data_IF_084264718795
#
_entry.id   IF_084264718795
#
_cell.length_a   1.000
_cell.length_b   1.000
_cell.length_c   1.000
_cell.angle_alpha   90.00
_cell.angle_beta   90.00
_cell.angle_gamma   90.00
#
_symmetry.space_group_name_H-M   'P 1'
#
loop_
_entity.id
_entity.type
_entity.pdbx_description
1 polymer ?
#
# COMPACT_ATOMS: atom_id res chain seq x y z
N UNK A 1 29.02 8.86 -0.02
CA UNK A 1 29.84 8.37 1.28
C UNK A 1 29.63 9.09 2.61
N UNK A 2 30.36 9.96 2.28
CA UNK A 2 30.07 11.52 3.59
C UNK A 2 28.86 12.07 3.73
N UNK A 3 28.02 12.13 2.76
CA UNK A 3 26.59 12.35 3.15
C UNK A 3 25.59 11.19 3.53
N UNK A 4 25.91 9.74 3.11
CA UNK A 4 25.43 9.00 3.90
C UNK A 4 26.01 8.82 5.46
N UNK A 5 26.98 9.37 5.53
CA UNK A 5 27.58 9.17 7.03
C UNK A 5 27.04 10.27 8.05
N UNK A 6 26.68 10.97 7.95
CA UNK A 6 25.95 12.47 8.13
C UNK A 6 24.66 11.89 8.53
N UNK A 7 24.05 11.52 7.35
CA UNK A 7 22.44 11.04 7.60
C UNK A 7 22.50 10.02 8.96
N UNK A 8 23.61 8.94 8.86
CA UNK A 8 23.53 7.77 10.01
C UNK A 8 23.74 8.37 11.12
N UNK A 9 24.47 9.47 11.57
CA UNK A 9 24.87 10.43 12.72
C UNK A 9 23.61 10.92 12.85
N UNK A 10 23.07 11.68 11.81
CA UNK A 10 21.29 12.28 12.22
C UNK A 10 20.39 11.69 12.86
N UNK A 11 20.55 9.93 12.55
CA UNK A 11 19.50 9.00 12.80
C UNK A 11 19.88 8.17 14.21
N UNK A 12 18.61 8.26 14.91
CA UNK A 12 18.63 7.25 16.30
C UNK A 12 18.51 6.31 15.67
N UNK A 13 20.29 5.40 15.37
CA UNK A 13 19.66 3.89 14.79
C UNK A 13 19.29 2.63 15.90
N UNK A 14 17.98 2.99 16.36
CA UNK A 14 17.55 2.21 17.64
C UNK A 14 18.02 0.44 17.14
N UNK A 15 19.08 -0.08 17.51
CA UNK A 15 19.36 -1.23 17.33
C UNK A 15 18.38 -1.93 17.94
N UNK A 16 17.14 -2.18 17.60
CA UNK A 16 16.37 -3.32 18.21
C UNK A 16 14.78 -2.45 17.60
N UNK A 17 14.69 -3.59 16.60
CA UNK A 17 13.21 -4.08 15.96
C UNK A 17 13.64 -5.38 14.58
N UNK A 18 12.76 -6.27 15.26
CA UNK A 18 12.99 -7.50 15.20
C UNK A 18 12.36 -7.91 13.44
N UNK A 19 12.73 -7.36 12.24
CA UNK A 19 12.15 -7.01 10.99
C UNK A 19 13.28 -8.58 10.23
N UNK A 20 12.18 -9.71 9.60
CA UNK A 20 13.07 -10.33 8.89
C UNK A 20 13.51 -9.68 7.40
N UNK A 21 14.91 -8.56 7.44
CA UNK A 21 15.57 -8.01 6.97
C UNK A 21 16.13 -6.86 6.97
N UNK A 22 17.33 -7.36 7.69
CA UNK A 22 18.40 -6.41 8.06
C UNK A 22 18.81 -5.85 7.07
N UNK A 23 18.12 -4.21 7.02
CA UNK A 23 19.37 -3.17 6.78
C UNK A 23 20.00 -2.60 7.72
N UNK A 24 21.33 -3.32 7.73
CA UNK A 24 22.32 -2.64 8.19
C UNK A 24 21.94 -1.47 8.15
N UNK A 25 22.42 -0.37 9.20
CA UNK A 25 23.00 0.92 8.58
C UNK A 25 24.26 1.35 8.71
N UNK A 26 24.77 0.22 8.43
CA UNK A 26 26.19 0.15 8.35
C UNK A 26 26.52 0.09 6.03
N UNK A 27 25.19 -0.40 5.93
CA UNK A 27 25.20 -0.75 4.32
C UNK A 27 25.03 0.55 3.51
N UNK A 28 25.62 1.14 2.80
CA UNK A 28 25.22 2.48 2.32
C UNK A 28 23.89 1.83 0.58
N UNK A 29 23.29 2.70 0.60
CA UNK A 29 21.93 1.50 0.12
C UNK A 29 22.56 2.25 -1.27
N UNK A 30 22.10 1.06 -1.86
CA UNK A 30 22.24 1.45 -3.62
C UNK A 30 21.58 2.29 -4.47
N UNK A 31 20.30 2.54 -3.41
CA UNK A 31 19.59 3.49 -4.41
C UNK A 31 19.73 4.33 -5.22
N UNK A 32 20.62 5.37 -5.12
CA UNK A 32 21.23 5.93 -5.79
C UNK A 32 21.60 5.72 -6.97
N UNK A 33 21.56 4.51 -7.84
CA UNK A 33 21.69 4.12 -8.73
C UNK A 33 20.39 3.76 -9.58
N UNK A 34 19.22 3.76 -8.74
CA UNK A 34 18.17 3.51 -9.02
C UNK A 34 17.47 5.16 -9.63
N UNK A 35 16.61 5.10 -10.93
CA UNK A 35 16.33 6.38 -11.76
C UNK A 35 15.47 6.74 -10.81
N UNK A 36 15.35 8.00 -10.19
CA UNK A 36 14.74 8.89 -9.33
C UNK A 36 12.97 8.43 -9.42
N UNK A 37 12.57 8.42 -10.40
CA UNK A 37 11.19 8.41 -10.90
C UNK A 37 10.86 6.84 -10.58
N UNK A 38 11.68 6.23 -10.58
CA UNK A 38 11.18 4.54 -9.70
C UNK A 38 11.46 4.30 -8.45
N UNK A 39 12.50 4.79 -8.00
CA UNK A 39 11.96 5.19 -6.37
C UNK A 39 10.83 6.15 -5.84
N UNK A 40 10.51 6.90 -6.45
CA UNK A 40 9.26 7.54 -6.03
C UNK A 40 8.25 6.50 -6.52
N UNK A 41 8.05 6.06 -7.75
CA UNK A 41 7.36 4.99 -7.79
C UNK A 41 7.10 3.71 -6.48
N UNK A 42 8.11 3.05 -6.09
CA UNK A 42 8.34 2.03 -4.73
C UNK A 42 7.79 2.98 -3.81
N UNK A 43 8.20 4.29 -3.27
CA UNK A 43 7.65 5.05 -2.68
C UNK A 43 5.99 4.62 -2.28
N UNK A 44 5.80 5.16 -3.51
CA UNK A 44 4.44 5.26 -3.82
C UNK A 44 3.60 3.95 -3.58
N UNK A 45 3.90 2.86 -3.99
CA UNK A 45 3.70 1.63 -4.21
C UNK A 45 3.51 1.08 -2.52
N UNK A 46 4.45 1.22 -1.68
CA UNK A 46 4.91 1.19 -0.27
C UNK A 46 3.73 1.46 0.33
N UNK A 47 3.25 2.74 0.23
CA UNK A 47 2.57 3.36 0.87
C UNK A 47 0.96 3.34 0.09
N UNK A 48 0.23 2.97 -0.78
CA UNK A 48 -0.56 1.78 -1.30
C UNK A 48 -0.80 0.75 -0.27
N UNK A 49 -0.05 -0.18 -0.59
CA UNK A 49 0.21 -1.18 0.33
C UNK A 49 -0.27 -1.06 1.50
N UNK A 50 0.42 -0.07 2.35
CA UNK A 50 -0.05 0.10 3.48
C UNK A 50 -1.57 0.68 4.02
N UNK A 51 -1.71 1.40 3.28
CA UNK A 51 -3.02 1.50 3.44
C UNK A 51 -3.98 0.60 3.38
N UNK A 52 -3.43 -0.42 1.98
CA UNK A 52 -4.23 -1.38 1.59
C UNK A 52 -5.04 -2.68 2.52
N UNK A 53 -3.23 -2.50 2.76
CA UNK A 53 -3.35 -3.91 3.95
C UNK A 53 -4.42 -3.48 5.36
N UNK A 54 -4.35 -2.49 6.05
CA UNK A 54 -5.46 -2.22 6.66
C UNK A 54 -6.95 -2.63 5.85
N UNK A 55 -6.95 -1.73 4.83
CA UNK A 55 -8.36 -1.92 4.53
C UNK A 55 -8.81 -3.07 4.13
N UNK A 56 -7.74 -4.20 3.22
CA UNK A 56 -8.21 -5.47 3.55
C UNK A 56 -8.72 -6.52 4.62
N UNK A 57 -7.86 -6.06 5.57
CA UNK A 57 -7.85 -6.78 7.10
C UNK A 57 -9.48 -6.55 7.14
N UNK A 58 -9.99 -5.36 7.03
CA UNK A 58 -11.68 -5.23 7.81
C UNK A 58 -12.66 -6.35 6.64
N UNK A 59 -11.72 -5.87 5.59
CA UNK A 59 -13.21 -6.75 4.65
C UNK A 59 -13.07 -8.59 4.82
N UNK A 60 -11.51 -9.03 5.12
CA UNK A 60 -11.39 -10.11 5.67
C UNK A 60 -12.18 -10.46 6.51
N UNK A 61 -12.14 -9.85 7.68
CA UNK A 61 -12.52 -10.06 9.45
C UNK A 61 -14.00 -9.94 8.60
N UNK A 62 -14.55 -9.29 8.33
CA UNK A 62 -15.92 -8.94 8.13
C UNK A 62 -16.85 -10.34 7.10
N UNK A 63 -15.82 -10.62 6.16
CA UNK A 63 -15.91 -11.99 5.05
C UNK A 63 -15.89 -13.35 5.91
N UNK A 64 -14.91 -13.40 5.93
CA UNK A 64 -14.51 -14.51 6.80
C UNK A 64 -15.46 -15.29 7.90
N UNK A 65 -15.77 -14.34 9.06
CA UNK A 65 -16.71 -14.77 9.78
C UNK A 65 -17.89 -15.26 9.44
N UNK A 66 -18.45 -14.50 7.69
CA UNK A 66 -19.39 -15.62 7.76
C UNK A 66 -18.98 -16.98 6.95
N UNK A 67 -18.28 -17.26 6.82
CA UNK A 67 -17.66 -18.15 5.72
C UNK A 67 -17.46 -19.14 6.58
N UNK A 68 -16.71 -19.02 8.24
CA UNK A 68 -16.84 -20.03 9.23
C UNK A 68 -17.98 -20.31 10.09
N UNK A 69 -19.39 -19.36 9.76
CA UNK A 69 -20.33 -19.70 10.94
C UNK A 69 -21.02 -20.36 9.63
N UNK A 70 -20.95 -20.74 8.67
CA UNK A 70 -21.31 -22.07 7.44
C UNK A 70 -22.08 -23.04 8.01
N UNK A 71 -21.83 -23.69 9.06
CA UNK A 71 -22.54 -24.87 10.01
C UNK A 71 -23.56 -24.49 10.97
N UNK A 72 -23.61 -23.43 11.61
CA UNK A 72 -24.35 -23.16 12.70
C UNK A 72 -24.75 -21.89 12.53
N UNK A 73 -24.81 -21.10 11.69
CA UNK A 73 -25.63 -19.85 11.34
C UNK A 73 -26.90 -20.39 10.52
N UNK A 74 -28.21 -19.43 10.94
CA UNK A 74 -29.54 -19.38 10.36
C UNK A 74 -29.33 -18.60 9.13
N UNK A 75 -30.44 -18.65 8.45
CA UNK A 75 -30.92 -17.63 7.54
C UNK A 75 -30.58 -15.92 7.68
N UNK A 76 -31.21 -15.62 9.02
CA UNK A 76 -31.09 -14.33 9.38
C UNK A 76 -29.45 -13.93 9.57
N UNK A 77 -29.20 -14.25 10.10
CA UNK A 77 -27.86 -14.64 10.57
C UNK A 77 -26.48 -14.06 9.24
N UNK A 78 -26.55 -15.49 8.42
CA UNK A 78 -26.00 -15.83 6.55
C UNK A 78 -26.05 -14.25 6.03
N UNK A 79 -27.73 -13.34 6.26
CA UNK A 79 -28.40 -12.34 5.85
C UNK A 79 -27.37 -11.43 6.10
N UNK A 80 -27.66 -11.03 7.21
CA UNK A 80 -26.72 -10.02 8.25
C UNK A 80 -25.03 -9.57 7.51
N UNK A 81 -24.23 -11.07 7.89
CA UNK A 81 -23.01 -11.33 7.62
C UNK A 81 -22.84 -11.19 5.99
N UNK A 82 -23.67 -11.22 4.62
CA UNK A 82 -23.80 -10.62 3.60
C UNK A 82 -23.69 -9.60 3.47
N UNK A 83 -24.49 -8.99 4.52
CA UNK A 83 -24.69 -7.55 4.22
C UNK A 83 -23.13 -6.61 5.01
N UNK A 84 -22.67 -6.98 6.09
CA UNK A 84 -21.32 -6.81 6.16
C UNK A 84 -20.10 -6.57 5.52
N UNK A 85 -19.81 -7.83 5.16
CA UNK A 85 -19.07 -8.03 4.01
C UNK A 85 -19.24 -6.91 2.78
N UNK A 86 -20.68 -7.45 2.45
CA UNK A 86 -20.45 -6.40 1.53
C UNK A 86 -20.50 -5.09 1.48
N UNK A 87 -21.02 -4.14 2.84
CA UNK A 87 -20.73 -3.37 3.08
C UNK A 87 -19.06 -2.61 3.36
N UNK A 88 -18.06 -3.56 3.61
CA UNK A 88 -16.54 -3.36 3.87
C UNK A 88 -16.20 -3.05 2.34
N UNK A 89 -16.75 -4.65 1.66
CA UNK A 89 -15.79 -4.40 -0.03
C UNK A 89 -16.55 -3.35 -0.38
N UNK A 90 -17.59 -2.54 -0.01
CA UNK A 90 -17.91 -1.63 -0.91
C UNK A 90 -16.91 0.09 -0.32
N UNK A 91 -16.33 -0.11 1.20
CA UNK A 91 -15.61 0.64 1.51
C UNK A 91 -14.58 0.44 0.74
N UNK A 92 -13.88 -0.65 0.58
CA UNK A 92 -12.51 -0.63 -0.07
C UNK A 92 -12.59 -0.61 -1.38
N UNK A 93 -13.46 -0.76 -2.09
CA UNK A 93 -14.07 -0.45 -3.75
C UNK A 93 -13.81 1.73 -3.78
N UNK A 94 -14.44 2.06 -2.92
CA UNK A 94 -14.73 3.37 -3.01
C UNK A 94 -13.28 4.17 -2.28
N UNK A 95 -12.57 3.25 -1.65
CA UNK A 95 -10.81 3.74 -1.53
C UNK A 95 -10.31 3.39 -2.45
N UNK A 96 -10.41 3.07 -3.67
CA UNK A 96 -9.48 2.59 -4.66
C UNK A 96 -10.07 3.60 -5.98
N UNK A 97 -11.54 3.30 -5.82
CA UNK A 97 -11.65 4.50 -6.63
C UNK A 97 -12.32 5.54 -6.56
N UNK A 98 -12.78 6.42 -5.54
CA UNK A 98 -12.99 7.62 -5.03
C UNK A 98 -11.68 8.28 -4.70
N UNK A 99 -12.01 9.01 -5.16
CA UNK A 99 -10.73 10.42 -4.14
C UNK A 99 -11.33 11.37 -3.19
N UNK A 100 -11.20 11.18 -1.77
CA UNK A 100 -11.37 12.03 -0.75
C UNK A 100 -10.84 13.29 -1.05
N UNK A 101 -10.05 13.90 -2.14
CA UNK A 101 -9.20 14.84 -2.26
C UNK A 101 -8.62 15.50 -0.85
N UNK A 102 -8.16 14.45 0.02
CA UNK A 102 -7.35 14.53 1.22
C UNK A 102 -5.98 14.57 0.72
N UNK A 103 -4.52 15.12 1.02
CA UNK A 103 -3.70 14.92 1.12
C UNK A 103 -2.96 13.59 1.74
N UNK A 104 -3.67 13.30 2.45
CA UNK A 104 -3.01 11.76 3.07
C UNK A 104 -3.28 10.06 2.09
N UNK A 105 -4.04 10.48 1.47
CA UNK A 105 -4.26 9.86 0.03
C UNK A 105 -2.36 9.76 -0.08
N UNK A 106 -2.22 10.59 -1.04
CA UNK A 106 -1.47 10.22 -1.56
C UNK A 106 -1.30 10.32 -3.30
N UNK A 107 -2.59 10.94 -3.69
CA UNK A 107 -3.17 10.64 -4.67
C UNK A 107 -3.35 11.63 -5.77
N UNK A 108 -2.55 13.12 -5.26
CA UNK A 108 -2.52 14.03 -5.96
C UNK A 108 -4.36 14.89 -6.47
N UNK A 109 -4.89 14.00 -5.76
CA UNK A 109 -6.13 14.62 -5.75
C UNK A 109 -6.78 14.11 -6.85
N UNK A 110 -6.66 12.87 -7.43
CA UNK A 110 -6.97 11.96 -8.09
C UNK A 110 -7.27 10.43 -7.11
N UNK A 111 -7.99 9.73 -7.96
CA UNK A 111 -8.10 8.01 -7.85
C UNK A 111 -6.61 7.29 -7.69
N UNK A 112 -6.75 5.89 -6.87
CA UNK A 112 -5.19 5.36 -7.04
C UNK A 112 -5.61 4.55 -8.58
N UNK A 113 -6.71 3.98 -8.33
CA UNK A 113 -6.67 3.55 -10.16
C UNK A 113 -6.69 4.66 -11.16
N UNK A 114 -6.90 6.18 -10.90
CA UNK A 114 -6.72 6.85 -11.86
C UNK A 114 -5.28 7.03 -11.95
N UNK A 115 -4.51 6.96 -10.77
CA UNK A 115 -3.08 7.66 -10.52
C UNK A 115 -2.58 6.29 -11.28
N UNK A 116 -2.37 5.12 -10.78
CA UNK A 116 -2.02 4.18 -11.53
C UNK A 116 -1.85 3.76 -12.79
N UNK A 117 -2.63 4.18 -13.69
CA UNK A 117 -2.88 4.41 -15.08
C UNK A 117 -1.82 5.24 -15.80
N UNK A 118 -1.87 6.66 -14.95
CA UNK A 118 -1.04 7.71 -15.64
C UNK A 118 0.45 7.31 -15.54
N UNK A 119 1.05 6.73 -14.25
CA UNK A 119 2.61 5.88 -14.17
C UNK A 119 2.74 4.92 -14.88
N UNK A 120 1.34 3.49 -15.16
CA UNK A 120 1.84 2.91 -16.04
C UNK A 120 1.94 3.70 -17.89
N UNK A 121 0.99 4.10 -17.85
CA UNK A 121 1.60 4.93 -19.52
C UNK A 121 2.61 5.54 -19.82
N UNK A 122 2.80 6.77 -18.89
CA UNK A 122 4.88 7.16 -18.46
C UNK A 122 5.41 6.15 -18.27
N UNK A 123 5.33 5.15 -17.77
CA UNK A 123 6.28 4.24 -17.89
C UNK A 123 6.39 3.19 -19.45
N UNK A 124 5.58 2.44 -19.70
CA UNK A 124 5.55 2.41 -20.85
C UNK A 124 6.02 3.53 -21.76
N UNK A 125 5.85 4.88 -22.29
CA UNK A 125 6.45 5.57 -23.19
C UNK A 125 8.18 5.51 -22.82
N UNK A 126 8.64 5.32 -21.21
CA UNK A 126 10.01 5.42 -21.07
C UNK A 126 10.42 4.12 -21.90
N UNK A 127 9.70 3.25 -21.70
CA UNK A 127 10.49 1.63 -22.22
C UNK A 127 10.46 1.78 -23.76
N UNK A 128 9.36 2.61 -24.46
CA UNK A 128 9.50 2.97 -25.95
C UNK A 128 10.67 3.69 -26.55
N UNK A 129 10.86 5.01 -25.71
CA UNK A 129 11.98 5.74 -25.86
C UNK A 129 13.16 5.18 -25.40
N UNK A 130 13.27 4.35 -25.09
CA UNK A 130 15.16 3.68 -24.58
C UNK A 130 15.02 2.19 -25.67
N UNK A 131 14.35 2.26 -26.35
CA UNK A 131 14.42 1.05 -27.30
C UNK A 131 14.99 1.69 -28.39
#
# INVERSE_FOLDING_TARGET
>A
KYIWTAMKHGTTCSSGSGDNGSISCDDMPTTDFIPQYLRFLQEWVEHFCEQRQGKVKDVINSCNSCKESGGTCNGECKTECEKKCKGECEKYKKFIEECNGTAAEGTSGSSWSKRWDQIYKRYSKYIEDAK
#
